data_IF_204745946559
#
_entry.id   IF_204745946559
#
_cell.length_a   1.000
_cell.length_b   1.000
_cell.length_c   1.000
_cell.angle_alpha   90.00
_cell.angle_beta   90.00
_cell.angle_gamma   90.00
#
_symmetry.space_group_name_H-M   'P 1'
#
loop_
_entity.id
_entity.type
_entity.pdbx_description
1 polymer ?
#
# COMPACT_ATOMS: atom_id res chain seq x y z
N UNK A 1 29.99 -10.62 -6.06
CA UNK A 1 29.65 -9.71 -6.69
C UNK A 1 28.65 -9.43 -6.08
N UNK A 2 28.04 -8.33 -5.16
CA UNK A 2 26.44 -8.52 -5.14
C UNK A 2 25.68 -8.01 -5.60
N UNK A 3 24.60 -8.32 -5.32
CA UNK A 3 23.30 -8.28 -7.57
C UNK A 3 22.57 -7.03 -6.64
N UNK A 4 22.04 -6.01 -7.64
CA UNK A 4 21.21 -5.23 -7.73
C UNK A 4 20.04 -5.06 -6.77
N UNK A 5 19.52 -6.77 -6.86
CA UNK A 5 18.08 -6.83 -5.49
C UNK A 5 18.70 -7.35 -4.70
N UNK A 6 20.28 -7.51 -4.05
CA UNK A 6 20.72 -7.79 -2.68
C UNK A 6 20.82 -6.35 -2.01
N UNK A 7 21.39 -5.29 -3.39
CA UNK A 7 21.68 -3.74 -3.05
C UNK A 7 20.15 -3.24 -2.72
N UNK A 8 19.48 -3.51 -3.39
CA UNK A 8 18.06 -2.86 -3.20
C UNK A 8 17.28 -3.31 -2.00
N UNK A 9 17.91 -4.34 -1.49
CA UNK A 9 17.01 -5.18 -0.27
C UNK A 9 17.54 -4.65 1.00
N UNK A 10 19.25 -4.33 1.24
CA UNK A 10 19.83 -3.87 2.21
C UNK A 10 19.72 -2.77 2.18
N UNK A 11 19.64 -1.54 1.02
CA UNK A 11 18.80 -0.61 1.48
C UNK A 11 17.93 -0.46 1.84
N UNK A 12 16.81 -0.85 1.36
CA UNK A 12 15.29 -0.98 2.19
C UNK A 12 15.60 -1.58 3.44
N UNK A 13 15.75 -2.30 4.20
CA UNK A 13 15.97 -2.73 5.61
C UNK A 13 17.36 -1.71 6.47
N UNK A 14 18.02 -1.43 6.16
CA UNK A 14 18.63 -0.11 6.62
C UNK A 14 18.05 1.34 6.64
N UNK A 15 17.39 1.48 5.80
CA UNK A 15 15.98 2.87 5.33
C UNK A 15 14.70 2.55 6.39
N UNK A 16 14.54 0.94 6.74
CA UNK A 16 13.25 1.01 7.36
C UNK A 16 14.00 0.55 9.23
N UNK A 17 15.50 0.65 9.33
CA UNK A 17 15.68 0.54 10.34
C UNK A 17 16.33 1.92 11.03
N UNK A 18 16.93 2.83 10.18
CA UNK A 18 16.85 4.20 10.66
C UNK A 18 15.71 4.89 10.77
N UNK A 19 14.58 4.53 10.22
CA UNK A 19 13.15 5.65 10.58
C UNK A 19 12.82 5.03 11.34
N UNK A 20 12.61 3.61 11.94
CA UNK A 20 12.21 3.28 12.89
C UNK A 20 12.75 3.90 14.25
N UNK A 21 14.39 4.02 14.18
CA UNK A 21 15.16 4.70 15.87
C UNK A 21 14.78 6.08 15.56
N UNK A 22 14.88 6.92 14.37
CA UNK A 22 14.77 8.37 14.46
C UNK A 22 13.48 8.09 14.77
N UNK A 23 11.84 7.54 14.44
CA UNK A 23 10.44 7.63 15.45
C UNK A 23 10.01 7.56 16.77
N UNK A 24 11.20 6.35 16.94
CA UNK A 24 11.18 6.22 18.50
C UNK A 24 12.30 7.40 19.35
N UNK A 25 13.37 7.88 18.80
CA UNK A 25 13.69 9.01 19.39
C UNK A 25 12.72 10.07 19.68
N UNK A 26 12.08 10.40 18.35
CA UNK A 26 10.80 11.46 18.79
C UNK A 26 9.47 10.72 19.68
N UNK A 27 9.85 9.47 19.88
CA UNK A 27 8.48 9.28 21.39
C UNK A 27 9.30 9.23 22.30
N UNK A 28 11.28 9.80 22.67
CA UNK A 28 11.42 9.75 23.61
C UNK A 28 12.22 8.76 24.37
N UNK A 29 12.32 7.69 23.62
CA UNK A 29 13.29 6.31 23.83
C UNK A 29 14.88 6.82 23.83
N UNK A 30 15.85 6.49 24.61
CA UNK A 30 16.95 6.64 24.69
C UNK A 30 18.11 6.13 23.19
N UNK A 31 18.94 6.50 22.54
CA UNK A 31 19.54 6.56 21.09
C UNK A 31 19.69 4.71 21.01
N UNK A 32 20.13 4.71 22.21
CA UNK A 32 20.63 2.91 22.52
C UNK A 32 18.72 2.25 22.15
N UNK A 33 17.89 2.65 22.94
CA UNK A 33 16.53 1.68 22.58
C UNK A 33 15.77 1.96 21.62
N UNK A 34 16.19 3.34 20.55
CA UNK A 34 15.77 3.09 19.58
C UNK A 34 16.43 2.74 18.49
N UNK A 35 17.77 2.95 18.49
CA UNK A 35 18.72 1.63 17.51
C UNK A 35 18.53 -0.28 17.80
N UNK A 36 18.00 -0.10 18.78
CA UNK A 36 18.11 -1.66 19.12
C UNK A 36 16.84 -2.34 18.70
N UNK A 37 15.40 -0.86 18.71
CA UNK A 37 14.09 -0.63 17.90
C UNK A 37 14.18 -1.43 16.40
N UNK A 38 15.18 -0.36 15.76
CA UNK A 38 15.04 -0.29 14.55
C UNK A 38 15.93 -1.73 14.09
N UNK A 39 16.85 -2.03 14.73
CA UNK A 39 16.92 -3.34 13.99
C UNK A 39 16.22 -4.44 14.43
N UNK A 40 15.54 -4.67 15.50
CA UNK A 40 14.83 -5.36 15.91
C UNK A 40 13.55 -5.42 15.01
N UNK A 41 13.07 -4.72 14.43
CA UNK A 41 12.36 -4.40 13.30
C UNK A 41 12.35 -4.81 11.80
N UNK A 42 13.86 -4.77 11.36
CA UNK A 42 14.48 -4.82 10.11
C UNK A 42 14.65 -6.49 10.12
N UNK A 43 15.52 -7.42 10.99
CA UNK A 43 15.21 -8.31 11.34
C UNK A 43 14.19 -9.12 11.89
N UNK A 44 13.05 -8.77 11.81
CA UNK A 44 12.15 -8.94 11.67
C UNK A 44 11.40 -9.48 10.00
N UNK A 45 11.62 -8.34 9.54
CA UNK A 45 11.09 -7.98 8.27
C UNK A 45 12.06 -9.18 7.61
N UNK A 46 13.14 -9.48 7.52
CA UNK A 46 14.35 -10.37 6.62
C UNK A 46 13.84 -11.93 6.93
N UNK A 47 13.32 -12.42 8.49
CA UNK A 47 13.11 -13.59 8.79
C UNK A 47 11.81 -13.71 8.16
N UNK A 48 10.55 -12.85 8.71
CA UNK A 48 9.30 -13.40 8.47
C UNK A 48 8.80 -13.13 6.79
N UNK A 49 9.68 -12.39 6.00
CA UNK A 49 9.25 -11.67 4.90
C UNK A 49 9.96 -12.47 3.69
N UNK A 50 11.24 -13.14 4.44
CA UNK A 50 12.62 -13.58 3.23
C UNK A 50 12.34 -14.64 2.45
N UNK A 51 12.40 -14.16 1.17
CA UNK A 51 11.99 -15.13 -0.01
C UNK A 51 10.81 -14.47 -0.51
N UNK A 52 9.86 -13.63 -0.15
CA UNK A 52 8.96 -12.76 -0.79
C UNK A 52 9.69 -11.70 -1.56
N UNK A 53 8.83 -11.59 -2.87
CA UNK A 53 8.80 -10.49 -3.29
C UNK A 53 7.53 -9.27 -3.82
N UNK A 54 7.67 -8.37 -3.19
CA UNK A 54 6.67 -6.97 -2.84
C UNK A 54 6.78 -6.10 -3.99
N UNK A 55 6.22 -5.25 -4.34
CA UNK A 55 6.01 -4.27 -5.18
C UNK A 55 5.66 -3.17 -4.23
N UNK A 56 6.52 -2.01 -4.00
CA UNK A 56 5.78 -0.63 -3.57
C UNK A 56 5.48 0.40 -4.59
N UNK A 57 4.20 0.67 -5.25
CA UNK A 57 3.83 1.49 -6.36
C UNK A 57 4.29 2.60 -5.73
N UNK A 58 5.00 3.83 -6.13
CA UNK A 58 5.12 5.17 -6.03
C UNK A 58 3.94 6.00 -5.73
N UNK A 59 3.03 5.95 -6.34
CA UNK A 59 1.88 6.71 -6.24
C UNK A 59 1.63 6.93 -4.53
N UNK A 60 1.13 7.89 -3.92
CA UNK A 60 0.89 7.79 -2.81
C UNK A 60 -0.70 7.51 -2.73
N UNK A 61 -1.10 6.45 -3.16
CA UNK A 61 -2.74 5.97 -3.26
C UNK A 61 -2.75 5.32 -2.20
N UNK A 62 -2.29 5.24 -1.11
CA UNK A 62 -2.73 3.93 0.22
C UNK A 62 -3.77 5.12 0.72
N UNK A 63 -3.58 6.60 1.26
CA UNK A 63 -3.98 7.14 1.79
C UNK A 63 -5.77 7.25 1.32
N UNK A 64 -5.54 7.74 -0.47
CA UNK A 64 -6.54 8.53 -1.13
C UNK A 64 -7.28 7.12 -1.55
N UNK A 65 -6.70 6.01 -1.62
CA UNK A 65 -7.36 4.31 -1.96
C UNK A 65 -8.37 4.06 -0.64
N UNK A 66 -7.76 4.31 0.67
CA UNK A 66 -8.43 4.06 1.70
C UNK A 66 -10.05 4.76 1.29
N UNK A 67 -9.67 6.18 1.21
CA UNK A 67 -11.12 6.70 1.22
C UNK A 67 -11.73 6.59 0.17
N UNK A 68 -11.08 6.26 -1.45
CA UNK A 68 -11.90 6.22 -2.36
C UNK A 68 -12.59 4.11 -2.27
N UNK A 69 -12.42 3.38 -1.69
CA UNK A 69 -12.34 1.99 -1.48
C UNK A 69 -13.85 2.02 -0.14
N UNK A 70 -13.51 2.90 1.43
CA UNK A 70 -14.45 3.13 1.53
C UNK A 70 -15.74 3.55 0.95
N UNK A 71 -15.93 4.38 -0.08
CA UNK A 71 -17.15 5.36 -0.66
C UNK A 71 -17.31 4.06 -1.74
N UNK A 72 -16.53 3.80 -2.32
CA UNK A 72 -17.03 1.94 -3.04
C UNK A 72 -18.00 0.85 -2.25
N UNK A 73 -17.06 0.73 -1.01
CA UNK A 73 -17.81 -0.19 -0.47
C UNK A 73 -19.00 0.37 0.23
N UNK A 74 -19.40 1.54 0.24
CA UNK A 74 -20.91 1.94 0.79
C UNK A 74 -21.72 2.64 0.04
N UNK A 75 -21.17 2.11 -1.47
CA UNK A 75 -22.06 2.26 -2.67
C UNK A 75 -22.89 1.25 -2.99
N UNK A 76 -24.62 1.18 -2.86
CA UNK A 76 -25.44 0.56 -3.20
C UNK A 76 -26.28 0.58 -4.53
N UNK A 77 -25.46 1.19 -5.44
CA UNK A 77 -25.99 1.44 -6.80
C UNK A 77 -27.00 2.89 -7.04
N UNK A 78 -27.56 3.30 -5.77
CA UNK A 78 -28.91 4.36 -5.84
C UNK A 78 -28.66 5.32 -4.77
N UNK A 79 -27.79 5.45 -4.52
CA UNK A 79 -27.13 6.74 -3.00
C UNK A 79 -26.52 7.15 -2.75
N UNK A 80 -26.69 7.85 -4.49
CA UNK A 80 -25.37 8.94 -5.04
C UNK A 80 -25.45 10.30 -3.91
N UNK A 81 -26.86 10.99 -3.81
CA UNK A 81 -26.97 11.71 -3.06
C UNK A 81 -26.28 12.28 -1.87
N UNK A 82 -27.11 10.90 -1.15
CA UNK A 82 -26.24 10.48 0.26
C UNK A 82 -24.17 10.46 0.15
N UNK A 83 -24.14 9.73 -0.31
CA UNK A 83 -22.21 9.51 -0.41
C UNK A 83 -21.94 11.48 -1.11
N UNK A 84 -23.04 11.54 -1.88
CA UNK A 84 -22.14 13.06 -2.69
C UNK A 84 -22.07 13.69 -1.52
N UNK A 85 -23.33 13.90 -0.27
CA UNK A 85 -23.98 14.65 0.60
C UNK A 85 -22.76 14.85 1.83
N UNK A 86 -22.49 12.96 1.93
CA UNK A 86 -21.75 12.71 3.27
C UNK A 86 -20.15 12.96 3.11
N UNK A 87 -19.55 12.91 1.71
CA UNK A 87 -18.26 12.82 1.59
C UNK A 87 -17.88 14.31 0.53
N UNK A 88 -18.90 15.36 0.03
CA UNK A 88 -18.13 16.47 -0.18
C UNK A 88 -17.98 16.62 -2.00
N UNK A 89 -18.43 15.15 -2.61
CA UNK A 89 -18.00 15.00 -3.54
C UNK A 89 -18.88 14.81 -4.77
N UNK A 90 -19.12 16.30 -5.84
CA UNK A 90 -20.02 15.97 -6.62
C UNK A 90 -20.80 14.30 -7.36
N UNK A 91 -21.89 14.43 -7.49
CA UNK A 91 -22.13 13.07 -7.93
C UNK A 91 -21.20 12.74 -9.33
N UNK A 92 -20.85 13.75 -10.23
CA UNK A 92 -20.35 13.56 -11.55
C UNK A 92 -18.59 13.12 -10.94
N UNK A 93 -17.75 13.64 -9.78
CA UNK A 93 -16.99 13.14 -9.23
C UNK A 93 -17.14 11.79 -8.73
N UNK A 94 -17.99 11.49 -7.94
CA UNK A 94 -18.78 10.04 -7.19
C UNK A 94 -18.42 8.81 -8.54
N UNK A 95 -19.07 9.04 -9.50
CA UNK A 95 -19.09 8.12 -10.41
C UNK A 95 -17.64 8.01 -11.49
N UNK A 96 -17.06 8.75 -11.82
CA UNK A 96 -15.79 8.74 -11.78
C UNK A 96 -14.63 7.88 -10.77
N UNK A 97 -14.95 8.04 -9.53
CA UNK A 97 -14.22 7.55 -8.55
C UNK A 97 -14.53 6.31 -8.56
N UNK A 98 -16.18 5.80 -8.49
CA UNK A 98 -16.84 4.47 -8.51
C UNK A 98 -15.78 3.68 -9.50
N UNK A 99 -15.99 4.11 -11.13
CA UNK A 99 -15.67 3.59 -12.32
C UNK A 99 -14.13 3.01 -11.55
N UNK A 100 -12.71 4.03 -11.39
CA UNK A 100 -11.60 3.58 -11.15
C UNK A 100 -11.61 2.35 -10.35
N UNK A 101 -11.98 2.77 -8.80
CA UNK A 101 -12.24 2.00 -7.86
C UNK A 101 -12.23 0.23 -8.64
N UNK A 102 -13.56 0.34 -9.08
CA UNK A 102 -14.10 -0.97 -9.46
C UNK A 102 -13.53 -1.67 -10.28
N UNK A 103 -12.79 -1.00 -11.52
CA UNK A 103 -11.49 -1.23 -12.24
C UNK A 103 -10.37 -2.03 -11.60
N UNK A 104 -9.84 -1.06 -10.80
CA UNK A 104 -8.37 -1.35 -9.98
C UNK A 104 -9.06 -2.72 -9.00
N UNK A 105 -10.41 -2.89 -8.17
CA UNK A 105 -11.00 -4.29 -7.61
C UNK A 105 -10.66 -5.22 -9.13
N UNK A 106 -11.24 -5.37 -10.02
CA UNK A 106 -11.00 -6.32 -11.36
C UNK A 106 -9.90 -6.89 -11.37
N UNK A 107 -8.97 -5.91 -11.71
CA UNK A 107 -8.08 -5.79 -12.00
C UNK A 107 -7.05 -6.95 -10.77
N UNK A 108 -7.33 -6.83 -9.63
CA UNK A 108 -6.66 -7.25 -8.67
C UNK A 108 -7.37 -8.27 -8.75
N UNK A 109 -8.71 -8.95 -8.86
CA UNK A 109 -9.61 -9.84 -8.49
C UNK A 109 -9.11 -10.95 -9.92
N UNK A 110 -8.59 -10.64 -11.29
CA UNK A 110 -8.30 -11.42 -12.35
C UNK A 110 -6.88 -10.96 -12.29
N UNK A 111 -6.29 -11.68 -11.61
CA UNK A 111 -4.76 -12.11 -12.18
C UNK A 111 -5.01 -13.19 -13.44
N UNK A 112 -5.78 -14.20 -13.79
CA UNK A 112 -5.35 -15.61 -13.84
C UNK A 112 -6.99 -15.53 -15.44
N UNK A 113 -7.06 -14.31 -16.17
CA UNK A 113 -7.97 -14.98 -17.20
C UNK A 113 -7.12 -13.93 -18.45
N UNK A 114 -6.04 -13.91 -18.43
CA UNK A 114 -4.97 -13.75 -19.48
C UNK A 114 -4.11 -14.69 -19.65
N UNK A 115 -4.39 -15.47 -19.55
CA UNK A 115 -3.81 -17.15 -19.63
C UNK A 115 -4.20 -18.34 -20.57
N UNK A 116 -5.22 -17.68 -21.19
CA UNK A 116 -5.86 -18.94 -21.89
C UNK A 116 -6.51 -18.03 -23.37
N UNK A 117 -6.30 -16.85 -23.48
CA UNK A 117 -6.42 -16.46 -25.21
C UNK A 117 -5.62 -16.41 -26.18
N UNK A 118 -5.27 -17.56 -26.85
CA UNK A 118 -4.38 -17.46 -27.92
C UNK A 118 -4.30 -18.59 -27.82
N UNK A 119 -5.23 -19.58 -28.28
CA UNK A 119 -5.44 -20.88 -29.22
C UNK A 119 -6.80 -20.94 -30.20
N UNK A 120 -5.99 -20.33 -31.64
CA UNK A 120 -6.16 -21.21 -32.78
C UNK A 120 -5.16 -19.98 -33.88
#
# INVERSE_FOLDING_TARGET
MITPMEEKRHKLLSEVADHVAETASDYGCSTEQAEHLGLAVANFLAEHFGGQNFTFPRDYVYKLAVRDLQIYNEFKGNNWADLSSRYGITERGLRKLIHRVHKRVMKHKQPMLDLFGGGE
#
